data_IF_898211968337
#
_entry.id   IF_898211968337
#
_cell.length_a   1.000
_cell.length_b   1.000
_cell.length_c   1.000
_cell.angle_alpha   90.00
_cell.angle_beta   90.00
_cell.angle_gamma   90.00
#
_symmetry.space_group_name_H-M   'P 1'
#
loop_
_entity.id
_entity.type
_entity.pdbx_description
1 polymer ?
#
# COMPACT_ATOMS: atom_id res chain seq x y z
N UNK A 1 -15.97 -40.26 33.24
CA UNK A 1 -15.28 -40.13 32.31
C UNK A 1 -15.53 -38.45 30.75
N UNK A 2 -16.74 -37.70 31.58
CA UNK A 2 -16.79 -36.49 31.11
C UNK A 2 -15.24 -35.32 31.09
N UNK A 3 -15.36 -35.84 32.87
CA UNK A 3 -14.27 -34.71 33.67
C UNK A 3 -12.84 -35.30 32.93
N UNK A 4 -12.71 -36.16 32.57
CA UNK A 4 -10.92 -36.65 31.99
C UNK A 4 -10.88 -35.63 30.25
N UNK A 5 -11.92 -35.83 30.09
CA UNK A 5 -12.13 -35.38 28.22
C UNK A 5 -12.08 -33.73 28.19
N UNK A 6 -12.80 -33.28 29.01
CA UNK A 6 -12.91 -31.77 29.41
C UNK A 6 -11.43 -31.38 29.99
N UNK A 7 -10.73 -32.26 30.57
CA UNK A 7 -9.17 -31.64 31.49
C UNK A 7 -8.54 -31.64 30.39
N UNK A 8 -8.64 -33.13 29.41
CA UNK A 8 -7.63 -33.30 28.18
C UNK A 8 -7.73 -31.78 27.03
N UNK A 9 -9.06 -31.54 26.78
CA UNK A 9 -9.10 -30.73 25.78
C UNK A 9 -8.71 -29.56 26.62
N UNK A 10 -9.08 -28.93 27.59
CA UNK A 10 -8.38 -27.89 28.28
C UNK A 10 -6.69 -27.47 28.48
N UNK A 11 -6.20 -28.59 28.43
CA UNK A 11 -4.97 -29.32 28.43
C UNK A 11 -4.36 -28.82 27.26
N UNK A 12 -4.58 -29.20 25.69
CA UNK A 12 -4.35 -29.15 24.52
C UNK A 12 -4.68 -27.98 24.32
N UNK A 13 -5.83 -27.21 24.54
CA UNK A 13 -5.73 -25.87 24.05
C UNK A 13 -5.01 -25.06 24.77
N UNK A 14 -4.38 -25.50 25.95
CA UNK A 14 -3.62 -24.35 26.82
C UNK A 14 -2.41 -24.57 26.12
N UNK A 15 -1.56 -25.85 26.04
CA UNK A 15 -0.52 -26.40 25.15
C UNK A 15 -0.33 -25.27 23.76
N UNK A 16 -1.28 -25.44 23.03
CA UNK A 16 -1.61 -24.56 21.96
C UNK A 16 -1.65 -23.26 21.73
N UNK A 17 -2.09 -22.67 22.81
CA UNK A 17 -2.43 -21.57 23.13
C UNK A 17 -0.40 -20.61 23.42
N UNK A 18 -0.29 -21.37 24.37
CA UNK A 18 1.59 -21.21 24.62
C UNK A 18 2.30 -21.53 23.72
N UNK A 19 2.43 -22.32 22.60
CA UNK A 19 3.11 -22.37 21.33
C UNK A 19 2.95 -21.49 20.73
N UNK A 20 1.67 -21.13 20.01
CA UNK A 20 1.34 -19.87 19.15
C UNK A 20 1.54 -18.60 20.23
N UNK A 21 1.62 -18.33 21.71
CA UNK A 21 2.26 -16.79 22.33
C UNK A 21 3.67 -17.05 21.90
N UNK A 22 4.30 -18.39 22.38
CA UNK A 22 5.67 -18.66 22.19
C UNK A 22 6.29 -18.13 20.70
N UNK A 23 5.67 -18.72 19.75
CA UNK A 23 5.95 -18.34 17.97
C UNK A 23 5.75 -16.77 17.54
N UNK A 24 4.76 -16.25 18.14
CA UNK A 24 4.38 -14.95 18.04
C UNK A 24 6.03 -13.99 18.98
N UNK A 25 6.14 -14.27 20.06
CA UNK A 25 7.37 -13.86 20.93
C UNK A 25 8.52 -13.93 20.10
N UNK A 26 9.01 -15.08 19.66
CA UNK A 26 10.12 -15.38 18.70
C UNK A 26 9.81 -14.51 17.50
N UNK A 27 8.98 -14.33 17.14
CA UNK A 27 8.56 -13.70 15.68
C UNK A 27 8.99 -12.15 15.56
N UNK A 28 8.17 -11.95 16.85
CA UNK A 28 8.17 -10.39 17.29
C UNK A 28 10.23 -9.74 17.72
N UNK A 29 10.62 -10.40 18.30
CA UNK A 29 12.28 -10.24 18.74
C UNK A 29 13.14 -10.77 17.59
N UNK A 30 12.41 -11.50 16.37
CA UNK A 30 13.48 -11.11 15.24
C UNK A 30 13.07 -10.15 14.36
N UNK A 31 11.76 -9.59 14.70
CA UNK A 31 11.48 -8.34 13.74
C UNK A 31 12.11 -7.17 14.43
N UNK A 32 12.35 -6.89 15.69
CA UNK A 32 12.53 -5.98 16.32
C UNK A 32 14.22 -5.99 16.20
N UNK A 33 14.59 -6.86 16.04
CA UNK A 33 15.86 -7.38 15.64
C UNK A 33 16.77 -6.28 14.34
N UNK A 34 16.21 -6.73 13.66
CA UNK A 34 16.16 -6.61 12.25
C UNK A 34 15.76 -5.02 11.96
N UNK A 35 14.73 -4.08 12.85
CA UNK A 35 14.26 -3.03 12.67
C UNK A 35 15.32 -2.23 13.58
N UNK A 36 16.29 -2.85 13.95
CA UNK A 36 17.68 -1.77 14.63
C UNK A 36 18.26 -0.81 14.09
N UNK A 37 18.21 0.55 14.12
CA UNK A 37 19.29 1.78 13.17
C UNK A 37 19.93 1.83 14.45
N UNK A 38 21.70 1.70 13.56
CA UNK A 38 22.58 2.12 14.72
C UNK A 38 23.17 3.35 14.10
N UNK A 39 22.67 3.77 12.88
CA UNK A 39 22.78 5.24 12.26
C UNK A 39 22.95 6.83 13.15
N UNK A 40 23.65 7.48 13.64
CA UNK A 40 23.65 8.28 14.24
C UNK A 40 22.53 9.53 14.10
N UNK A 41 22.03 9.82 12.14
CA UNK A 41 21.60 9.93 11.52
C UNK A 41 20.17 9.35 11.70
N UNK A 42 19.93 8.13 11.98
CA UNK A 42 19.04 7.36 11.71
C UNK A 42 17.52 8.24 12.35
N UNK A 43 16.35 7.68 11.78
CA UNK A 43 15.14 8.37 12.38
C UNK A 43 14.34 7.07 12.39
N UNK A 44 13.61 6.52 13.45
CA UNK A 44 12.17 5.79 13.79
C UNK A 44 11.69 6.53 14.88
N UNK A 45 10.66 7.06 13.80
CA UNK A 45 9.31 7.86 15.09
C UNK A 45 8.19 7.12 14.87
N UNK A 46 7.16 7.28 15.23
CA UNK A 46 5.87 6.91 15.52
C UNK A 46 5.22 7.83 15.81
N UNK A 47 3.69 8.76 15.36
CA UNK A 47 3.34 10.01 15.19
C UNK A 47 1.70 9.79 15.00
N UNK A 48 0.70 11.09 15.63
CA UNK A 48 -0.40 10.69 15.43
C UNK A 48 0.03 12.05 15.55
N UNK A 49 -1.07 12.20 13.92
CA UNK A 49 -1.10 13.71 13.29
C UNK A 49 -1.85 14.17 13.26
N UNK A 50 -2.81 15.16 14.14
CA UNK A 50 -3.96 15.98 13.84
C UNK A 50 -4.24 15.95 12.18
N UNK A 51 -4.39 15.37 11.21
CA UNK A 51 -4.89 15.68 10.11
C UNK A 51 -6.02 15.42 10.00
N UNK A 52 -7.37 16.47 8.97
CA UNK A 52 -7.71 17.05 8.52
C UNK A 52 -9.21 16.34 9.86
N UNK A 53 -8.88 16.92 10.69
CA UNK A 53 -9.89 16.67 11.80
C UNK A 53 -9.89 15.20 12.76
N UNK A 54 -8.63 14.40 12.47
CA UNK A 54 -8.83 13.51 13.27
C UNK A 54 -6.88 12.90 13.76
N UNK A 55 -6.53 11.91 14.57
CA UNK A 55 -5.22 11.58 15.05
C UNK A 55 -5.21 10.54 13.88
N UNK A 56 -4.23 10.38 12.99
CA UNK A 56 -3.91 9.62 12.29
C UNK A 56 -2.26 9.48 12.28
N UNK A 57 -2.09 8.00 12.10
CA UNK A 57 -0.85 7.37 12.64
C UNK A 57 0.19 7.31 11.78
N UNK A 58 1.08 7.46 11.74
CA UNK A 58 2.03 7.82 10.69
C UNK A 58 3.57 7.26 11.30
N UNK A 59 4.32 6.24 10.54
CA UNK A 59 5.37 5.95 11.32
C UNK A 59 6.40 5.91 10.06
N UNK A 60 7.62 6.82 10.37
CA UNK A 60 9.10 7.66 9.77
C UNK A 60 10.45 6.79 9.88
N UNK A 61 10.77 5.77 9.29
CA UNK A 61 12.08 5.48 9.01
C UNK A 61 13.04 5.65 8.31
N UNK A 62 14.38 5.23 8.74
CA UNK A 62 15.47 5.40 7.50
C UNK A 62 16.82 5.75 8.95
N UNK A 63 17.64 5.17 7.44
CA UNK A 63 19.21 5.08 8.24
C UNK A 63 19.74 6.52 8.09
N UNK A 64 19.27 7.46 7.15
CA UNK A 64 19.90 8.72 7.63
C UNK A 64 18.66 9.65 6.97
N UNK A 65 18.45 10.68 8.04
CA UNK A 65 16.90 11.75 7.74
C UNK A 65 17.23 12.47 6.51
N UNK A 66 18.45 12.35 5.98
CA UNK A 66 18.57 13.14 4.99
C UNK A 66 18.23 12.69 3.60
N UNK A 67 17.85 11.36 3.61
CA UNK A 67 17.70 10.32 2.42
C UNK A 67 16.31 10.80 1.93
N UNK A 68 15.89 10.67 0.50
CA UNK A 68 15.01 11.20 0.14
C UNK A 68 13.56 10.58 0.42
N UNK A 69 13.09 11.64 0.80
CA UNK A 69 11.20 11.03 1.85
C UNK A 69 10.40 9.85 0.79
N UNK A 70 10.31 9.13 0.84
CA UNK A 70 9.23 7.83 0.09
C UNK A 70 8.18 7.68 1.32
N UNK A 71 6.76 8.87 0.41
CA UNK A 71 5.77 8.60 1.49
C UNK A 71 4.85 7.40 0.83
N UNK A 72 4.86 6.14 1.33
CA UNK A 72 4.02 5.16 1.15
C UNK A 72 2.05 5.13 1.22
N UNK A 73 1.33 5.18 -0.08
CA UNK A 73 0.21 5.31 0.53
C UNK A 73 -0.38 3.77 -0.17
N UNK A 74 -1.60 2.99 1.28
CA UNK A 74 -1.22 2.01 1.43
C UNK A 74 -2.42 1.67 0.10
N UNK A 75 -2.95 0.26 -0.29
CA UNK A 75 -4.31 -0.05 -0.87
C UNK A 75 -5.05 -0.73 -0.01
N UNK A 76 -6.19 -1.76 -0.23
CA UNK A 76 -7.09 -2.22 0.56
C UNK A 76 -7.89 -1.88 0.69
N UNK A 77 -8.99 -0.86 0.61
CA UNK A 77 -8.56 0.67 0.96
C UNK A 77 -8.20 0.77 2.34
N UNK A 78 -8.05 -0.05 2.99
CA UNK A 78 -8.41 -0.10 5.03
C UNK A 78 -7.13 -0.54 5.05
N UNK A 79 -6.09 -1.04 4.23
CA UNK A 79 -5.27 -2.20 5.12
C UNK A 79 -3.72 -1.78 5.00
N UNK A 80 -3.54 -1.26 6.72
CA UNK A 80 -2.25 -0.69 7.42
C UNK A 80 -0.95 -1.36 6.35
N UNK A 81 -0.01 -1.01 5.65
CA UNK A 81 1.01 -1.37 4.87
C UNK A 81 2.32 -1.32 5.76
N UNK A 82 2.20 -0.74 7.25
CA UNK A 82 3.26 -0.81 8.32
C UNK A 82 3.62 -2.42 8.62
N UNK A 83 2.76 -3.52 7.74
CA UNK A 83 3.03 -4.69 8.56
C UNK A 83 3.99 -5.36 7.79
N UNK A 84 4.47 -4.52 6.93
CA UNK A 84 5.26 -4.63 5.66
C UNK A 84 6.96 -3.93 6.04
N UNK A 85 6.83 -3.45 7.10
CA UNK A 85 8.00 -2.40 7.68
C UNK A 85 9.67 -3.21 8.08
N UNK A 86 9.26 -4.48 8.53
CA UNK A 86 10.22 -5.50 8.92
C UNK A 86 10.74 -6.01 7.35
N UNK A 87 9.74 -5.71 6.43
CA UNK A 87 10.19 -6.69 4.72
C UNK A 87 11.10 -5.36 4.71
N UNK A 88 10.81 -3.94 4.42
CA UNK A 88 11.15 -2.54 4.16
C UNK A 88 12.25 -2.28 4.54
N UNK A 89 12.77 -2.91 4.96
CA UNK A 89 14.55 -2.86 6.06
C UNK A 89 15.58 -2.00 4.94
N UNK A 90 15.42 -3.10 3.86
CA UNK A 90 16.35 -2.52 2.64
C UNK A 90 16.46 -1.36 1.89
N UNK A 91 15.23 -0.89 2.17
CA UNK A 91 14.66 0.26 1.63
C UNK A 91 14.80 1.70 2.77
N UNK A 92 15.16 1.42 3.43
CA UNK A 92 16.04 2.54 5.20
C UNK A 92 16.86 3.20 4.89
N UNK A 93 18.02 2.09 3.67
CA UNK A 93 19.38 2.53 3.75
C UNK A 93 19.88 4.15 2.60
N UNK A 94 18.32 4.23 1.48
CA UNK A 94 18.15 4.53 0.71
C UNK A 94 17.09 5.93 0.71
N UNK A 95 16.09 5.28 1.77
CA UNK A 95 14.87 6.35 1.66
C UNK A 95 14.64 6.76 3.20
N UNK A 96 13.80 7.42 3.66
CA UNK A 96 13.09 8.10 4.41
C UNK A 96 11.59 7.24 4.39
N UNK A 97 11.72 6.38 4.65
CA UNK A 97 10.25 5.16 4.24
C UNK A 97 9.35 6.12 5.46
N UNK A 98 8.36 6.67 4.85
CA UNK A 98 7.19 6.89 5.42
C UNK A 98 5.49 5.66 5.26
N UNK A 99 5.19 5.43 5.90
CA UNK A 99 4.08 4.75 6.51
C UNK A 99 3.04 5.36 6.84
N UNK A 100 2.03 5.45 6.52
CA UNK A 100 0.59 6.27 6.69
C UNK A 100 -0.43 5.51 7.10
N UNK A 101 -1.21 5.06 7.92
CA UNK A 101 -2.25 4.47 8.49
C UNK A 101 -3.54 5.44 7.92
N UNK A 102 -3.92 5.87 6.85
CA UNK A 102 -5.21 6.70 6.37
C UNK A 102 -6.28 6.40 7.45
N UNK A 103 -7.07 7.66 7.27
CA UNK A 103 -8.43 7.94 7.51
C UNK A 103 -9.73 5.98 6.67
N UNK A 104 -9.83 5.46 8.32
CA UNK A 104 -10.76 4.24 8.24
C UNK A 104 -9.71 3.09 8.13
N UNK A 105 -8.04 3.01 8.25
CA UNK A 105 -7.31 2.24 8.58
C UNK A 105 -6.51 2.02 9.71
N UNK A 106 -6.31 0.87 9.69
CA UNK A 106 -5.24 0.34 11.01
C UNK A 106 -5.36 1.49 12.23
N UNK A 107 -4.52 1.58 12.84
CA UNK A 107 -3.84 2.03 13.95
C UNK A 107 -4.74 3.52 14.17
N UNK A 108 -4.90 4.28 12.91
CA UNK A 108 -5.62 5.23 12.68
C UNK A 108 -7.38 5.09 13.18
N UNK A 109 -7.72 3.94 12.94
CA UNK A 109 -9.00 3.31 12.49
C UNK A 109 -9.43 3.25 14.67
N UNK A 110 -8.40 2.71 14.69
CA UNK A 110 -7.96 2.10 16.16
C UNK A 110 -8.17 3.34 17.05
N UNK A 111 -7.83 4.52 17.39
CA UNK A 111 -7.78 5.30 17.70
C UNK A 111 -8.67 6.09 17.79
N UNK A 112 -9.71 6.15 16.44
CA UNK A 112 -10.54 7.25 16.46
C UNK A 112 -11.81 7.19 16.47
N UNK A 113 -12.30 4.99 16.18
CA UNK A 113 -13.41 4.61 15.78
C UNK A 113 -13.83 4.66 14.54
N UNK A 114 -15.02 3.95 14.13
CA UNK A 114 -15.48 3.88 12.98
C UNK A 114 -16.45 5.24 13.02
N UNK A 115 -17.12 5.62 14.35
CA UNK A 115 -17.91 6.70 14.26
C UNK A 115 -17.90 7.94 14.05
N UNK A 116 -16.34 8.05 14.54
CA UNK A 116 -15.36 9.51 14.34
C UNK A 116 -14.67 9.47 13.25
N UNK A 117 -14.27 8.13 12.17
CA UNK A 117 -13.55 8.68 11.24
C UNK A 117 -14.30 9.69 9.90
N UNK A 118 -15.30 10.51 10.22
CA UNK A 118 -15.57 11.78 9.24
C UNK A 118 -16.22 11.13 7.78
N UNK A 119 -15.89 11.98 7.20
CA UNK A 119 -16.14 11.75 5.82
C UNK A 119 -15.16 11.09 4.80
N UNK A 120 -15.74 9.79 5.02
CA UNK A 120 -14.86 8.79 3.96
C UNK A 120 -15.10 8.86 2.30
N UNK A 121 -13.95 9.44 1.76
CA UNK A 121 -14.18 10.10 0.64
C UNK A 121 -12.58 10.22 -0.06
N UNK A 122 -12.50 9.78 -1.32
CA UNK A 122 -10.39 10.00 -2.33
C UNK A 122 -10.26 11.25 -1.65
N UNK A 123 -11.05 12.50 -2.00
CA UNK A 123 -11.35 13.77 -2.05
C UNK A 123 -10.82 14.10 -1.08
N UNK A 124 -11.01 13.86 0.50
CA UNK A 124 -10.95 13.98 2.00
C UNK A 124 -9.64 13.50 1.98
N UNK A 125 -9.36 12.11 1.78
CA UNK A 125 -8.23 11.77 1.88
C UNK A 125 -7.04 12.16 0.92
N UNK A 126 -7.11 12.93 0.32
CA UNK A 126 -6.31 14.24 -0.67
C UNK A 126 -5.90 15.29 0.32
N UNK A 127 -6.82 16.09 0.82
CA UNK A 127 -6.84 17.01 1.74
C UNK A 127 -6.08 16.59 3.17
N UNK A 128 -6.32 14.93 3.13
CA UNK A 128 -5.57 14.30 4.40
C UNK A 128 -4.19 14.35 4.23
N UNK A 129 -3.58 13.93 3.09
CA UNK A 129 -2.25 13.41 2.57
C UNK A 129 -1.71 15.16 2.06
N UNK A 130 -2.02 15.85 1.93
CA UNK A 130 -1.39 17.28 1.13
C UNK A 130 -1.04 18.05 3.13
N UNK A 131 -1.62 17.81 4.09
CA UNK A 131 -1.17 17.95 5.10
C UNK A 131 -0.71 17.36 5.80
N UNK A 132 -0.24 16.01 5.50
CA UNK A 132 0.73 15.41 5.94
C UNK A 132 2.41 15.69 4.91
N UNK A 133 1.91 15.97 3.98
CA UNK A 133 3.09 16.29 2.70
C UNK A 133 4.00 17.85 3.37
N UNK A 134 2.76 18.90 4.07
CA UNK A 134 3.56 19.81 4.52
C UNK A 134 4.44 19.58 5.49
N UNK A 135 3.92 18.66 6.58
CA UNK A 135 4.39 17.78 7.64
C UNK A 135 5.64 17.43 7.83
N UNK A 136 5.71 16.82 6.43
CA UNK A 136 7.09 16.02 6.46
C UNK A 136 7.61 16.50 5.92
N UNK A 137 8.03 17.66 4.90
CA UNK A 137 8.61 18.82 4.79
C UNK A 137 9.16 19.64 5.20
N UNK A 138 8.49 20.08 6.57
CA UNK A 138 9.37 20.83 7.19
C UNK A 138 9.83 19.89 8.06
N UNK A 139 9.32 18.52 8.55
CA UNK A 139 10.02 18.12 9.67
C UNK A 139 11.07 17.31 9.29
N UNK A 140 11.18 16.68 8.25
CA UNK A 140 12.23 16.40 7.78
C UNK A 140 13.55 17.05 6.54
N UNK A 141 13.05 18.44 6.58
CA UNK A 141 14.00 19.60 5.89
C UNK A 141 13.49 19.01 4.65
N UNK A 142 12.79 18.30 4.02
CA UNK A 142 12.93 18.12 2.33
C UNK A 142 11.82 18.64 1.43
N UNK A 143 12.73 19.07 0.42
CA UNK A 143 11.45 20.26 0.03
C UNK A 143 10.18 19.39 -0.96
N UNK A 144 10.99 18.41 -1.44
CA UNK A 144 9.77 17.13 -2.42
C UNK A 144 10.29 16.13 -1.87
N UNK A 145 9.17 15.12 -2.25
CA UNK A 145 9.00 14.08 -1.50
C UNK A 145 8.69 12.53 -2.93
N UNK A 146 9.16 11.72 -2.67
CA UNK A 146 8.90 10.44 -3.48
C UNK A 146 7.38 10.12 -2.95
N UNK A 147 6.23 9.74 -4.35
CA UNK A 147 5.01 9.35 -4.02
C UNK A 147 5.23 7.88 -4.16
N UNK A 148 4.83 6.85 -3.32
CA UNK A 148 4.69 5.48 -4.00
C UNK A 148 3.21 5.21 -3.52
N UNK A 149 2.51 5.03 -4.34
CA UNK A 149 1.16 4.44 -4.59
C UNK A 149 0.79 3.19 -5.40
N UNK A 150 0.25 2.55 -4.15
CA UNK A 150 0.18 0.98 -4.14
C UNK A 150 -1.61 0.98 -4.19
N UNK A 151 -2.33 -0.30 -5.38
CA UNK A 151 -4.19 -0.45 -5.53
C UNK A 151 -4.44 0.97 -4.88
N UNK A 152 -5.59 0.57 -4.04
CA UNK A 152 -6.47 1.44 -3.49
C UNK A 152 -5.92 2.35 -3.20
N UNK A 153 -4.50 2.97 -3.22
CA UNK A 153 -3.89 3.50 -3.08
C UNK A 153 -3.93 5.04 -4.14
N UNK A 154 -3.77 4.31 -5.54
CA UNK A 154 -3.81 5.04 -6.57
C UNK A 154 -4.51 6.36 -6.56
N UNK A 155 -5.95 6.09 -6.65
CA UNK A 155 -6.79 7.08 -6.78
C UNK A 155 -6.78 8.43 -5.96
N UNK A 156 -6.31 7.95 -5.05
CA UNK A 156 -5.48 9.30 -4.39
C UNK A 156 -4.38 9.77 -4.70
N UNK A 157 -3.25 9.33 -5.04
CA UNK A 157 -1.65 8.96 -5.50
C UNK A 157 -1.87 9.92 -6.73
N UNK A 158 -2.86 10.05 -7.69
CA UNK A 158 -3.17 10.19 -9.01
C UNK A 158 -3.61 11.30 -9.18
N UNK A 159 -4.84 12.23 -7.67
CA UNK A 159 -5.22 13.35 -7.93
C UNK A 159 -4.39 13.82 -6.95
N UNK A 160 -3.39 13.64 -6.27
CA UNK A 160 -2.60 14.43 -5.36
C UNK A 160 -1.32 14.86 -5.99
N UNK A 161 -0.46 14.54 -7.33
CA UNK A 161 0.22 14.85 -7.96
C UNK A 161 0.07 15.55 -8.97
N UNK A 162 -2.02 15.84 -9.44
CA UNK A 162 -2.36 16.64 -10.03
C UNK A 162 -2.09 17.79 -9.61
N UNK A 163 -3.16 17.63 -8.24
CA UNK A 163 -3.18 18.67 -7.71
C UNK A 163 -1.90 19.91 -6.99
N UNK A 164 -1.10 19.14 -6.92
CA UNK A 164 -0.22 19.30 -6.06
C UNK A 164 1.35 18.67 -6.34
N UNK A 165 1.73 18.96 -7.61
CA UNK A 165 2.46 18.39 -8.11
C UNK A 165 4.02 18.93 -8.03
N UNK A 166 3.98 20.22 -6.76
CA UNK A 166 5.11 21.28 -6.66
C UNK A 166 5.94 20.02 -5.29
N UNK A 167 5.09 19.40 -4.88
CA UNK A 167 5.42 18.63 -3.63
C UNK A 167 5.98 17.28 -3.59
N UNK A 168 6.70 17.06 -5.22
CA UNK A 168 6.83 15.44 -5.64
C UNK A 168 8.14 15.43 -6.44
N UNK A 169 9.18 14.60 -6.39
CA UNK A 169 9.86 14.83 -7.41
C UNK A 169 9.78 13.66 -7.72
N UNK A 170 9.00 12.64 -7.26
CA UNK A 170 9.09 11.46 -8.48
C UNK A 170 6.94 10.73 -7.90
N UNK A 171 6.52 10.57 -8.85
CA UNK A 171 5.44 9.27 -8.39
C UNK A 171 5.90 7.75 -8.80
N UNK A 172 5.72 7.07 -8.10
CA UNK A 172 6.11 5.34 -8.00
C UNK A 172 4.75 4.96 -7.92
N UNK A 173 4.50 4.16 -9.11
CA UNK A 173 2.69 3.05 -8.87
C UNK A 173 3.43 2.11 -9.01
N UNK A 174 2.42 0.88 -7.79
CA UNK A 174 2.68 -0.28 -7.90
C UNK A 174 1.55 -0.98 -7.95
N UNK A 175 0.87 -2.31 -8.43
CA UNK A 175 -0.31 -2.70 -8.09
C UNK A 175 -1.30 -1.47 -8.70
N UNK A 176 -0.74 -1.01 -9.75
CA UNK A 176 -2.04 0.16 -10.29
C UNK A 176 -3.50 -0.12 -10.25
N UNK A 177 -4.11 0.08 -9.49
CA UNK A 177 -5.52 0.30 -9.88
C UNK A 177 -5.78 1.64 -11.01
N UNK A 178 -6.05 1.60 -12.36
CA UNK A 178 -6.45 2.35 -13.18
C UNK A 178 -7.84 2.78 -13.61
N UNK A 179 -8.56 1.85 -13.21
CA UNK A 179 -10.00 1.77 -12.85
C UNK A 179 -10.81 0.53 -12.98
N UNK A 180 -12.37 0.67 -12.78
CA UNK A 180 -12.82 -0.94 -12.46
C UNK A 180 -12.81 -1.68 -13.95
N UNK A 181 -13.36 -0.80 -14.75
CA UNK A 181 -13.62 -0.82 -15.78
C UNK A 181 -12.87 -1.56 -16.68
N UNK A 182 -11.49 -0.95 -16.87
CA UNK A 182 -10.01 -1.23 -17.73
C UNK A 182 -9.53 -2.63 -16.90
N UNK A 183 -9.68 -2.73 -15.39
CA UNK A 183 -9.34 -3.86 -14.67
C UNK A 183 -10.17 -5.12 -15.01
N UNK A 184 -11.38 -4.87 -14.81
CA UNK A 184 -12.26 -5.91 -14.97
C UNK A 184 -12.47 -6.50 -16.58
N UNK A 185 -12.07 -6.21 -17.64
CA UNK A 185 -12.15 -6.52 -18.72
C UNK A 185 -11.20 -7.53 -19.38
N UNK A 186 -9.52 -7.44 -18.55
CA UNK A 186 -8.92 -8.42 -18.89
C UNK A 186 -8.92 -9.36 -17.54
N UNK A 187 -9.39 -9.06 -15.84
CA UNK A 187 -9.45 -9.83 -14.97
C UNK A 187 -10.55 -10.63 -14.72
N UNK A 188 -11.87 -10.19 -15.05
CA UNK A 188 -12.79 -11.15 -15.14
C UNK A 188 -12.92 -12.29 -16.27
N UNK A 189 -12.56 -11.81 -17.40
CA UNK A 189 -12.56 -12.87 -18.31
C UNK A 189 -11.47 -14.25 -17.49
N UNK A 190 -9.87 -13.90 -17.29
CA UNK A 190 -8.87 -14.65 -16.85
C UNK A 190 -9.79 -15.34 -15.38
N UNK A 191 -10.04 -14.74 -14.40
CA UNK A 191 -10.69 -15.81 -13.63
C UNK A 191 -11.88 -16.63 -13.95
N UNK A 192 -12.78 -16.44 -14.82
CA UNK A 192 -14.08 -17.41 -15.14
C UNK A 192 -12.92 -18.35 -16.23
N UNK A 193 -12.32 -18.05 -16.85
CA UNK A 193 -11.57 -19.49 -17.61
C UNK A 193 -10.78 -20.03 -16.56
N UNK A 194 -10.23 -19.62 -15.35
CA UNK A 194 -9.84 -20.45 -14.63
C UNK A 194 -10.88 -21.07 -13.55
N UNK A 195 -12.34 -20.91 -13.30
CA UNK A 195 -13.37 -21.34 -12.87
C UNK A 195 -13.71 -22.09 -13.47
N UNK A 196 -13.72 -22.85 -15.21
CA UNK A 196 -14.00 -23.48 -15.72
C UNK A 196 -12.64 -24.47 -16.01
N UNK A 197 -11.59 -24.02 -16.22
CA UNK A 197 -10.30 -25.25 -16.10
C UNK A 197 -10.19 -25.77 -14.68
N UNK A 198 -10.45 -25.19 -13.42
CA UNK A 198 -10.78 -25.62 -12.16
C UNK A 198 -11.84 -26.46 -11.61
N UNK A 199 -12.88 -26.78 -12.73
CA UNK A 199 -14.42 -27.10 -12.91
C UNK A 199 -14.97 -26.52 -11.49
N UNK A 200 -15.20 -25.44 -10.87
CA UNK A 200 -15.38 -24.47 -9.65
C UNK A 200 -16.88 -24.66 -9.86
N UNK A 201 -17.66 -25.34 -9.46
CA UNK A 201 -19.11 -24.81 -9.88
C UNK A 201 -19.87 -23.83 -9.30
N UNK A 202 -19.34 -23.78 -7.79
CA UNK A 202 -19.62 -22.18 -7.30
C UNK A 202 -19.35 -21.15 -7.52
N UNK A 203 -17.77 -20.76 -7.72
CA UNK A 203 -17.25 -19.73 -8.70
C UNK A 203 -17.81 -20.18 -9.99
N UNK A 204 -18.24 -20.95 -11.05
CA UNK A 204 -18.88 -20.35 -12.09
C UNK A 204 -20.33 -19.61 -11.81
N UNK A 205 -21.06 -20.00 -10.65
CA UNK A 205 -22.04 -19.31 -10.39
C UNK A 205 -22.50 -18.19 -9.66
N UNK A 206 -21.25 -18.05 -9.23
CA UNK A 206 -20.74 -16.90 -8.58
C UNK A 206 -20.79 -15.72 -10.04
N UNK A 207 -20.43 -16.33 -10.87
CA UNK A 207 -19.55 -15.11 -11.78
C UNK A 207 -20.53 -15.00 -12.67
N UNK A 208 -21.68 -16.17 -13.46
CA UNK A 208 -22.45 -16.06 -14.03
C UNK A 208 -23.92 -15.13 -13.55
N UNK A 209 -24.04 -15.15 -12.25
CA UNK A 209 -25.22 -14.08 -11.66
C UNK A 209 -24.16 -12.61 -11.33
N UNK A 210 -23.32 -12.67 -11.34
CA UNK A 210 -22.53 -11.04 -10.99
C UNK A 210 -22.37 -10.41 -13.01
N UNK A 211 -22.25 -11.73 -13.81
CA UNK A 211 -21.98 -10.44 -15.14
C UNK A 211 -20.69 -9.95 -14.93
N UNK A 212 -20.29 -9.65 -16.25
CA UNK A 212 -18.61 -8.87 -16.93
C UNK A 212 -19.11 -7.66 -16.67
N UNK A 213 -19.69 -7.15 -16.71
CA UNK A 213 -20.29 -5.56 -15.96
C UNK A 213 -20.44 -4.97 -14.91
N UNK A 214 -19.17 -4.42 -14.24
CA UNK A 214 -18.71 -4.23 -12.64
C UNK A 214 -19.57 -2.88 -12.64
N UNK A 215 -20.39 -2.50 -13.38
CA UNK A 215 -21.26 -1.30 -13.02
C UNK A 215 -22.53 -1.54 -12.24
N UNK A 216 -22.96 -3.15 -12.73
CA UNK A 216 -23.89 -3.67 -11.91
C UNK A 216 -23.54 -4.36 -10.81
N UNK A 217 -22.22 -4.50 -10.23
CA UNK A 217 -21.64 -5.19 -8.83
C UNK A 217 -22.00 -4.09 -7.29
N UNK A 218 -22.71 -5.36 -6.34
CA UNK A 218 -22.66 -4.47 -4.99
C UNK A 218 -21.06 -5.47 -4.55
N UNK A 219 -21.03 -4.12 -3.20
CA UNK A 219 -20.17 -4.55 -2.18
C UNK A 219 -20.42 -6.20 -1.81
N UNK A 220 -20.76 -6.62 -1.65
CA UNK A 220 -21.04 -8.13 -1.37
C UNK A 220 -20.80 -9.42 -2.15
N UNK A 221 -21.05 -8.89 -3.99
CA UNK A 221 -20.65 -9.73 -4.92
C UNK A 221 -19.02 -9.34 -5.04
N UNK A 222 -18.51 -7.68 -5.17
CA UNK A 222 -17.51 -6.97 -5.14
C UNK A 222 -16.20 -8.11 -4.41
N UNK A 223 -16.80 -8.33 -2.65
CA UNK A 223 -15.83 -8.95 -1.83
C UNK A 223 -15.88 -10.46 -1.91
N UNK A 224 -17.21 -10.80 -3.18
CA UNK A 224 -17.14 -12.56 -3.33
C UNK A 224 -16.04 -12.72 -3.84
N UNK A 225 -15.86 -11.76 -5.25
CA UNK A 225 -15.28 -11.73 -6.43
C UNK A 225 -13.59 -11.56 -6.03
N UNK A 226 -13.21 -10.93 -5.03
CA UNK A 226 -12.07 -10.59 -4.43
C UNK A 226 -11.30 -11.64 -3.53
N UNK A 227 -12.44 -12.61 -2.79
CA UNK A 227 -11.61 -13.37 -2.41
C UNK A 227 -11.63 -15.00 -2.99
N UNK A 228 -12.28 -14.84 -4.26
CA UNK A 228 -12.67 -16.40 -5.48
C UNK A 228 -10.90 -15.67 -6.26
N UNK A 229 -10.90 -14.39 -6.21
CA UNK A 229 -9.31 -14.11 -7.06
C UNK A 229 -8.58 -14.16 -6.27
N UNK A 230 -8.09 -13.94 -4.89
CA UNK A 230 -7.01 -14.65 -4.26
C UNK A 230 -6.64 -16.02 -4.01
N UNK A 231 -7.98 -16.89 -4.64
CA UNK A 231 -7.72 -18.38 -4.71
C UNK A 231 -6.90 -18.72 -6.40
N UNK A 232 -7.03 -18.00 -7.14
CA UNK A 232 -6.17 -17.80 -8.87
C UNK A 232 -4.84 -17.51 -8.63
N UNK A 233 -4.18 -17.13 -7.45
CA UNK A 233 -3.18 -16.43 -6.86
C UNK A 233 -2.32 -17.67 -7.79
N UNK A 234 -1.21 -17.48 -8.30
CA UNK A 234 -0.07 -18.35 -9.06
C UNK A 234 1.14 -18.49 -8.22
N UNK A 235 2.09 -17.18 -8.33
CA UNK A 235 2.91 -16.73 -7.82
C UNK A 235 2.74 -15.94 -6.49
N UNK A 236 3.46 -16.63 -5.23
CA UNK A 236 3.41 -16.07 -4.37
C UNK A 236 2.65 -16.78 -3.22
N UNK A 237 1.86 -15.87 -2.68
CA UNK A 237 0.44 -15.99 -1.56
C UNK A 237 -0.47 -15.22 -1.63
N UNK A 238 -1.70 -15.66 -1.37
CA UNK A 238 -3.13 -14.99 -1.59
C UNK A 238 -2.66 -13.95 -0.58
N UNK A 239 -3.49 -13.06 -0.42
CA UNK A 239 -3.60 -11.33 0.31
C UNK A 239 -3.68 -11.94 1.89
N UNK A 240 -4.55 -12.97 2.26
CA UNK A 240 -4.96 -13.35 3.70
C UNK A 240 -3.77 -13.76 3.96
N UNK A 241 -3.46 -14.51 3.26
CA UNK A 241 -1.99 -15.34 3.89
C UNK A 241 -0.93 -14.83 3.95
N UNK A 242 -0.92 -13.66 3.60
CA UNK A 242 -0.07 -12.67 3.04
C UNK A 242 0.21 -12.07 4.64
N UNK A 243 -1.25 -11.01 4.51
CA UNK A 243 -1.11 -10.20 5.54
C UNK A 243 -1.14 -10.48 7.50
N UNK A 244 -1.87 -11.97 7.32
CA UNK A 244 -2.27 -12.40 8.75
C UNK A 244 -0.87 -12.44 9.60
N UNK A 245 0.33 -13.54 8.60
CA UNK A 245 0.90 -14.07 9.50
C UNK A 245 2.49 -12.20 9.64
N UNK A 246 2.09 -11.42 8.87
CA UNK A 246 2.90 -10.80 9.03
C UNK A 246 2.53 -9.78 9.70
N UNK A 247 1.10 -9.53 10.27
CA UNK A 247 0.58 -8.52 11.36
C UNK A 247 1.24 -9.06 12.99
N UNK A 248 0.70 -10.54 12.77
CA UNK A 248 1.22 -11.73 13.84
C UNK A 248 2.43 -11.50 14.52
N UNK A 249 3.34 -11.26 13.59
CA UNK A 249 4.48 -11.02 14.01
C UNK A 249 5.11 -9.74 13.78
N UNK A 250 4.32 -8.84 13.69
CA UNK A 250 4.73 -7.48 13.47
C UNK A 250 5.22 -7.19 15.06
N UNK A 251 6.09 -6.25 15.29
CA UNK A 251 6.57 -5.97 16.86
C UNK A 251 5.87 -4.38 17.06
N UNK A 252 5.63 -3.26 15.67
CA UNK A 252 4.56 -2.89 15.97
C UNK A 252 3.44 -2.97 16.04
N UNK A 253 2.92 -4.24 15.68
CA UNK A 253 1.05 -4.49 16.26
C UNK A 253 1.23 -5.24 17.14
N UNK A 254 0.28 -4.57 18.02
CA UNK A 254 -0.56 -5.62 19.04
C UNK A 254 -1.97 -6.32 18.48
N UNK A 255 -2.74 -6.74 19.31
CA UNK A 255 -3.52 -7.62 18.90
C UNK A 255 -4.47 -6.80 18.48
N UNK A 256 -5.30 -5.76 19.25
CA UNK A 256 -5.83 -4.93 18.78
C UNK A 256 -5.78 -4.40 17.64
N UNK A 257 -4.28 -4.17 17.09
CA UNK A 257 -3.92 -3.64 16.02
C UNK A 257 -4.59 -4.71 14.79
N UNK A 258 -4.48 -5.91 14.78
CA UNK A 258 -4.95 -6.49 13.78
C UNK A 258 -6.56 -6.88 13.44
N UNK A 259 -7.08 -6.54 14.77
CA UNK A 259 -8.55 -6.32 14.77
C UNK A 259 -9.05 -5.75 13.96
N UNK A 260 -8.11 -4.11 14.61
CA UNK A 260 -7.84 -2.64 13.73
C UNK A 260 -8.40 -2.71 12.04
N UNK A 261 -6.81 -3.41 11.93
CA UNK A 261 -6.89 -3.52 10.72
C UNK A 261 -7.92 -4.94 9.50
N UNK A 262 -8.43 -5.37 10.11
CA UNK A 262 -9.38 -6.61 9.57
C UNK A 262 -11.02 -5.50 9.21
N UNK A 263 -10.66 -4.54 10.72
CA UNK A 263 -12.04 -4.01 10.43
C UNK A 263 -12.33 -2.53 9.98
N UNK A 264 -10.85 -1.92 9.48
CA UNK A 264 -10.75 -1.31 8.62
C UNK A 264 -10.86 -1.86 7.26
N UNK A 265 -10.30 -2.62 6.87
CA UNK A 265 -10.02 -3.20 5.44
C UNK A 265 -11.98 -3.37 5.23
N UNK A 266 -12.99 -3.96 6.03
CA UNK A 266 -14.37 -4.11 5.77
C UNK A 266 -14.51 -2.29 5.53
N UNK A 267 -14.52 -1.80 6.79
CA UNK A 267 -15.15 -0.38 6.76
C UNK A 267 -14.92 0.14 5.64
N UNK A 268 -13.41 0.74 5.24
CA UNK A 268 -13.14 1.56 4.46
C UNK A 268 -13.52 0.72 3.05
N UNK A 269 -13.88 -0.11 2.36
CA UNK A 269 -14.38 -0.75 1.60
C UNK A 269 -15.59 -0.41 1.55
N UNK A 270 -16.23 -0.86 2.48
CA UNK A 270 -18.00 -0.52 1.97
C UNK A 270 -18.06 1.09 1.95
N UNK A 271 -17.40 2.24 2.93
CA UNK A 271 -17.76 3.78 2.70
C UNK A 271 -16.85 3.93 1.45
N UNK A 272 -15.74 3.62 0.71
CA UNK A 272 -15.16 4.06 -0.35
C UNK A 272 -15.70 3.30 -1.70
N UNK A 273 -16.93 2.25 -1.52
CA UNK A 273 -16.85 1.09 -2.64
C UNK A 273 -17.50 2.24 -4.02
N UNK A 274 -18.15 2.90 -3.70
CA UNK A 274 -19.18 3.43 -5.17
C UNK A 274 -17.98 4.37 -5.69
N UNK A 275 -17.01 5.40 -4.74
CA UNK A 275 -15.92 6.04 -5.79
C UNK A 275 -14.61 5.14 -5.98
N UNK A 276 -14.38 4.55 -5.37
CA UNK A 276 -13.40 2.95 -6.28
C UNK A 276 -14.10 2.31 -7.22
N UNK A 277 -15.26 2.51 -7.25
CA UNK A 277 -16.18 1.45 -8.63
C UNK A 277 -16.19 2.55 -9.82
N UNK A 278 -16.70 3.48 -9.71
CA UNK A 278 -16.94 4.86 -10.31
C UNK A 278 -15.11 4.95 -11.01
N UNK A 279 -14.16 5.25 -10.35
CA UNK A 279 -12.75 5.46 -10.30
C UNK A 279 -12.15 4.83 -11.87
N UNK A 280 -11.78 5.87 -12.60
CA UNK A 280 -11.28 5.46 -14.10
C UNK A 280 -10.22 6.57 -14.03
N UNK A 281 -8.68 6.37 -13.76
CA UNK A 281 -7.36 6.63 -13.94
C UNK A 281 -7.17 8.13 -15.08
N UNK A 282 -7.90 7.25 -16.31
CA UNK A 282 -8.12 8.17 -17.46
C UNK A 282 -9.35 9.60 -17.72
N UNK A 283 -10.17 9.56 -16.46
CA UNK A 283 -10.99 10.53 -16.28
C UNK A 283 -10.43 11.53 -15.42
N UNK A 284 -9.23 11.50 -14.96
CA UNK A 284 -8.16 12.32 -13.95
C UNK A 284 -7.06 13.29 -15.48
N UNK A 285 -7.29 12.81 -16.69
CA UNK A 285 -6.42 13.20 -17.38
C UNK A 285 -5.24 12.20 -17.75
N UNK A 286 -4.46 12.59 -18.76
CA UNK A 286 -3.17 11.67 -19.06
C UNK A 286 -1.59 12.47 -18.67
N UNK A 287 -1.79 13.66 -18.75
CA UNK A 287 -0.50 14.93 -18.40
C UNK A 287 -0.37 15.04 -17.03
N UNK A 288 1.18 14.38 -16.53
CA UNK A 288 1.89 15.10 -15.41
C UNK A 288 2.46 15.93 -15.30
N UNK A 289 2.84 16.64 -14.49
CA UNK A 289 4.20 17.66 -14.49
C UNK A 289 5.12 16.53 -13.55
N UNK A 290 4.64 15.90 -13.01
CA UNK A 290 5.86 14.57 -11.64
C UNK A 290 6.52 13.81 -13.09
N UNK A 291 7.27 13.32 -13.29
CA UNK A 291 8.43 12.23 -13.36
C UNK A 291 7.47 11.10 -12.98
N UNK A 292 6.80 10.16 -14.15
CA UNK A 292 5.82 8.76 -13.52
C UNK A 292 6.65 7.63 -13.85
N UNK A 293 6.55 6.67 -12.81
CA UNK A 293 7.34 5.84 -12.86
C UNK A 293 6.11 4.71 -12.57
N UNK A 294 6.24 3.07 -13.20
CA UNK A 294 5.30 2.54 -12.69
C UNK A 294 5.88 0.70 -12.24
N UNK A 295 6.20 0.12 -11.92
CA UNK A 295 7.15 -1.13 -11.74
C UNK A 295 5.99 -2.30 -10.47
N UNK A 296 5.40 -2.99 -11.86
CA UNK A 296 4.29 -3.82 -11.99
C UNK A 296 4.34 -5.19 -11.94
N UNK A 297 3.46 -5.76 -10.85
CA UNK A 297 3.96 -7.44 -10.52
C UNK A 297 3.59 -8.46 -11.69
N UNK A 298 4.07 -8.66 -12.97
CA UNK A 298 3.72 -9.76 -14.03
C UNK A 298 2.20 -10.55 -14.02
N UNK A 299 2.66 -11.34 -12.43
CA UNK A 299 1.35 -12.29 -11.92
C UNK A 299 0.08 -11.18 -11.44
N UNK A 300 0.03 -10.07 -11.60
CA UNK A 300 -0.80 -9.44 -10.58
C UNK A 300 -2.51 -9.90 -11.49
N UNK A 301 -3.20 -10.90 -10.24
CA UNK A 301 -4.16 -11.25 -10.78
C UNK A 301 -5.84 -10.02 -10.21
N UNK A 302 -5.65 -9.02 -9.65
CA UNK A 302 -5.98 -8.04 -8.95
C UNK A 302 -6.43 -6.82 -9.80
N UNK A 303 -4.94 -6.81 -10.46
CA UNK A 303 -4.74 -5.46 -11.40
C UNK A 303 -3.73 -5.89 -12.66
N UNK A 304 -4.36 -6.83 -13.25
CA UNK A 304 -3.74 -6.99 -14.44
C UNK A 304 -2.85 -6.61 -15.00
N UNK A 305 -1.48 -6.71 -15.29
CA UNK A 305 -0.10 -5.80 -15.75
C UNK A 305 -0.60 -5.80 -17.26
N UNK A 306 -1.79 -5.86 -18.60
CA UNK A 306 -2.55 -5.47 -19.35
C UNK A 306 -2.84 -4.35 -19.44
N UNK A 307 -4.21 -4.25 -18.57
CA UNK A 307 -4.75 -3.38 -18.02
C UNK A 307 -4.09 -2.27 -18.20
N UNK A 308 -2.95 -1.82 -17.04
CA UNK A 308 -1.86 -1.00 -16.14
C UNK A 308 -0.88 -0.27 -17.57
N UNK A 309 -0.41 -1.03 -17.92
CA UNK A 309 0.45 -1.29 -19.45
C UNK A 309 -0.47 -0.49 -20.48
N UNK A 310 -1.42 -0.53 -20.78
CA UNK A 310 -2.57 0.35 -21.59
C UNK A 310 -2.57 1.63 -21.16
N UNK A 311 -2.84 1.44 -19.70
CA UNK A 311 -3.12 2.96 -19.26
C UNK A 311 -1.70 3.96 -19.45
N UNK A 312 -0.69 2.96 -19.17
CA UNK A 312 0.84 4.47 -19.04
C UNK A 312 1.16 4.54 -20.32
N UNK A 313 1.03 3.28 -21.20
CA UNK A 313 1.03 3.83 -22.85
C UNK A 313 0.51 5.65 -22.89
N UNK A 314 -0.40 5.67 -22.34
CA UNK A 314 -1.10 7.28 -22.88
C UNK A 314 -0.82 8.25 -22.00
N UNK A 315 0.18 7.96 -20.51
CA UNK A 315 0.35 8.71 -19.82
C UNK A 315 1.46 9.36 -20.61
N UNK A 316 1.27 10.92 -20.55
CA UNK A 316 2.32 12.13 -20.53
C UNK A 316 3.43 12.09 -19.20
N UNK A 317 4.41 12.16 -19.54
CA UNK A 317 5.19 13.25 -18.15
C UNK A 317 6.66 13.41 -18.39
N UNK A 318 7.27 14.21 -17.89
CA UNK A 318 8.34 14.61 -18.00
C UNK A 318 9.50 13.14 -17.98
N UNK A 319 9.19 12.47 -17.36
CA UNK A 319 10.39 11.52 -17.24
C UNK A 319 9.07 10.38 -16.96
N UNK A 320 9.18 9.12 -18.15
CA UNK A 320 7.68 8.15 -17.69
C UNK A 320 8.30 7.09 -17.88
N UNK A 321 8.61 5.80 -16.90
CA UNK A 321 9.19 4.82 -17.15
C UNK A 321 8.15 3.47 -16.83
N UNK A 322 8.02 2.25 -17.21
CA UNK A 322 7.15 1.50 -16.80
C UNK A 322 8.23 -0.09 -17.15
N UNK A 323 8.01 -0.93 -15.85
CA UNK A 323 8.60 -2.28 -16.00
C UNK A 323 7.82 -3.20 -15.01
N UNK A 324 7.77 -4.55 -15.52
CA UNK A 324 7.75 -5.50 -15.27
C UNK A 324 8.18 -6.35 -13.84
N UNK A 325 7.80 -5.93 -12.58
CA UNK A 325 8.52 -6.69 -11.66
C UNK A 325 8.64 -8.45 -11.87
N UNK A 326 9.20 -9.11 -12.57
CA UNK A 326 9.17 -10.81 -12.74
C UNK A 326 8.85 -11.34 -11.62
N UNK A 327 7.94 -12.71 -11.97
CA UNK A 327 7.52 -13.76 -10.65
C UNK A 327 7.02 -12.65 -9.65
N UNK A 328 6.05 -11.62 -9.84
CA UNK A 328 5.29 -11.38 -8.85
C UNK A 328 4.53 -11.11 -9.01
N UNK A 329 2.99 -11.44 -7.78
CA UNK A 329 2.12 -11.19 -7.80
C UNK A 329 1.81 -9.65 -7.53
N UNK A 330 0.24 -9.57 -7.05
CA UNK A 330 -0.02 -8.16 -5.80
C UNK A 330 0.52 -8.11 -4.97
N UNK A 331 0.84 -6.75 -4.57
CA UNK A 331 1.77 -6.46 -3.83
C UNK A 331 3.45 -6.96 -3.84
N UNK A 332 3.61 -7.17 -4.98
CA UNK A 332 5.21 -7.61 -5.65
C UNK A 332 6.45 -6.40 -5.12
N UNK A 333 6.01 -5.46 -5.00
CA UNK A 333 6.66 -4.21 -4.50
C UNK A 333 7.40 -4.78 -2.81
N UNK A 334 6.28 -5.31 -2.13
CA UNK A 334 6.19 -5.27 -0.91
C UNK A 334 6.57 -6.60 -0.47
N UNK A 335 6.07 -7.98 -1.03
CA UNK A 335 6.91 -9.13 -0.70
C UNK A 335 8.05 -9.53 -1.32
N UNK A 336 8.05 -8.92 -2.47
CA UNK A 336 10.31 -8.84 -3.21
C UNK A 336 10.52 -7.31 -2.98
N UNK A 337 11.38 -6.64 -1.58
CA UNK A 337 11.75 -5.80 -1.91
C UNK A 337 12.93 -5.33 -2.06
N UNK A 338 13.80 -6.14 -2.38
CA UNK A 338 15.19 -6.22 -2.69
C UNK A 338 15.10 -6.03 -4.29
N UNK A 339 14.31 -6.42 -5.21
CA UNK A 339 14.33 -6.19 -6.49
C UNK A 339 13.65 -5.17 -7.26
N UNK A 340 12.57 -4.89 -6.19
CA UNK A 340 11.68 -3.37 -6.36
C UNK A 340 12.63 -2.35 -5.50
N UNK A 341 13.77 -2.23 -4.68
CA UNK A 341 14.57 -1.42 -4.30
C UNK A 341 15.63 -1.08 -5.62
N UNK A 342 15.96 -1.96 -6.17
CA UNK A 342 17.14 -2.16 -7.39
C UNK A 342 16.28 -1.28 -8.29
N UNK A 343 15.00 -1.24 -8.38
CA UNK A 343 14.64 -0.19 -9.87
C UNK A 343 14.14 1.16 -9.09
N UNK A 344 14.13 1.21 -8.07
CA UNK A 344 13.77 2.59 -7.34
C UNK A 344 15.45 3.19 -7.57
N UNK A 345 16.25 2.27 -7.30
CA UNK A 345 18.07 2.84 -7.07
C UNK A 345 18.06 2.97 -8.81
N UNK A 346 17.40 2.69 -9.58
CA UNK A 346 18.14 2.87 -10.70
C UNK A 346 17.67 3.60 -11.53
N UNK A 347 16.15 3.66 -12.00
CA UNK A 347 15.25 4.62 -12.14
C UNK A 347 15.05 6.20 -11.58
N UNK A 348 14.81 5.66 -10.36
CA UNK A 348 13.70 7.13 -9.74
C UNK A 348 14.59 7.57 -8.54
N UNK A 349 16.21 6.97 -8.44
CA UNK A 349 16.89 7.97 -7.56
C UNK A 349 17.93 9.08 -8.16
N UNK A 350 18.09 8.62 -9.49
CA UNK A 350 19.14 9.90 -9.93
C UNK A 350 17.92 11.19 -10.72
N UNK A 351 17.07 10.71 -11.15
CA UNK A 351 15.51 12.02 -11.22
C UNK A 351 15.83 12.89 -9.56
N UNK A 352 15.48 12.01 -8.93
CA UNK A 352 15.54 12.82 -7.38
C UNK A 352 16.58 13.75 -7.66
N UNK A 353 17.70 13.08 -6.87
CA UNK A 353 18.95 13.38 -6.72
C UNK A 353 19.18 15.04 -8.08
N UNK A 354 18.55 14.65 -8.82
CA UNK A 354 19.15 15.71 -10.16
C UNK A 354 18.22 17.23 -9.67
N UNK A 355 16.52 16.60 -9.49
CA UNK A 355 15.63 17.45 -9.12
C UNK A 355 16.15 18.23 -7.71
N UNK A 356 17.20 17.64 -6.93
CA UNK A 356 17.52 18.26 -5.90
C UNK A 356 19.14 19.49 -6.21
N UNK A 357 19.84 18.78 -6.96
CA UNK A 357 20.89 19.90 -7.56
C UNK A 357 20.55 20.72 -8.10
N UNK A 358 19.41 21.22 -8.62
CA UNK A 358 19.08 21.92 -9.53
C UNK A 358 18.42 23.62 -8.53
N UNK A 359 18.30 23.05 -7.59
CA UNK A 359 18.15 24.25 -6.78
C UNK A 359 19.09 24.61 -5.78
N UNK A 360 20.35 24.46 -5.65
CA UNK A 360 21.25 24.90 -4.88
C UNK A 360 21.38 25.95 -5.12
N UNK A 361 21.55 27.04 -4.66
CA UNK A 361 21.71 28.82 -5.19
C UNK A 361 22.88 28.65 -5.56
N UNK A 362 23.61 28.74 -7.00
CA UNK A 362 25.06 29.43 -7.79
C UNK A 362 25.22 29.82 -6.79
N UNK A 363 26.16 30.01 -5.52
CA UNK A 363 27.12 31.34 -4.49
C UNK A 363 27.58 32.48 -5.70
N UNK A 364 27.34 33.56 -5.97
CA UNK A 364 27.27 34.37 -6.63
C UNK A 364 29.25 34.57 -6.27
N UNK A 365 29.90 34.37 -6.87
CA UNK A 365 30.79 34.93 -6.53
C UNK A 365 31.09 36.24 -6.21
N UNK A 366 31.79 36.40 -4.91
CA UNK A 366 31.98 37.87 -4.15
C UNK A 366 32.20 39.00 -4.83
N UNK A 367 31.25 40.47 -4.97
CA UNK A 367 31.45 41.16 -5.54
C UNK A 367 32.66 41.57 -4.31
N UNK A 368 33.93 41.46 -5.19
CA UNK A 368 35.24 42.57 -4.31
C UNK A 368 34.64 44.16 -4.37
N UNK A 369 34.56 44.58 -3.77
CA UNK A 369 35.10 46.00 -3.30
C UNK A 369 34.90 46.51 -1.71
#
# INVERSE_FOLDING_TARGET
>A
MLTAILGGAAGLIGVAATGALGYRASRRRRASRLLRLDSPRAIAEDHFLPLGGLEQWVGIRGEDRRNPVLLVLHGGPGSPYSVFTPLLRCWERYFTVVQWDRRGAGKTLGRNGKARSGEMSFGRMVEDAILLCDFLRSHLGQPRLVLLASSAGTPIGLRLILRRPELFAAFVGTDLNVGMAAVEAVAFPATLAWARAAKDRKALALLTRMGSDPARWDVASFNRLMRLRDRTVTVGRGLGATFGPLMLGSPQHGLGDVMDAISGLAFSTEQLFEELHAFDARSLGQRFEVPFFVFHGDADVFTPAAAVQAYVAEVQAPVKHFELLRGSGHLGAFMHPEPFLALLRQHVLPVVAAAGAEREPTSFPGALL
#
